data_IF_596623643751
#
_entry.id   IF_596623643751
#
_cell.length_a   1.000
_cell.length_b   1.000
_cell.length_c   1.000
_cell.angle_alpha   90.00
_cell.angle_beta   90.00
_cell.angle_gamma   90.00
#
_symmetry.space_group_name_H-M   'P 1'
#
loop_
_entity.id
_entity.type
_entity.pdbx_description
1 polymer ?
#
# COMPACT_ATOMS: atom_id res chain seq x y z
N UNK A 1 -11.02 -21.61 -30.34
CA UNK A 1 -9.39 -20.46 -29.97
C UNK A 1 -10.15 -19.17 -29.83
N UNK A 2 -9.55 -18.61 -29.40
CA UNK A 2 -10.35 -17.25 -28.92
C UNK A 2 -10.29 -15.91 -29.58
N UNK A 3 -10.89 -14.92 -29.96
CA UNK A 3 -11.05 -13.84 -30.40
C UNK A 3 -10.74 -12.93 -29.49
N UNK A 4 -10.20 -12.17 -29.67
CA UNK A 4 -10.20 -10.82 -28.78
C UNK A 4 -9.30 -9.30 -29.90
N UNK A 5 -10.39 -8.76 -30.25
CA UNK A 5 -9.66 -7.26 -30.66
C UNK A 5 -11.30 -6.55 -30.02
N UNK A 6 -10.36 -5.90 -29.13
CA UNK A 6 -11.44 -5.01 -28.23
C UNK A 6 -10.63 -3.43 -28.93
N UNK A 7 -10.99 -2.98 -30.20
CA UNK A 7 -10.56 -1.54 -30.58
C UNK A 7 -11.38 -0.59 -29.44
N UNK A 8 -10.68 0.09 -28.80
CA UNK A 8 -11.45 1.27 -28.14
C UNK A 8 -11.82 2.34 -28.81
N UNK A 9 -13.33 2.57 -28.93
CA UNK A 9 -13.89 3.76 -29.44
C UNK A 9 -13.40 5.19 -28.89
N UNK A 10 -12.86 6.50 -29.80
CA UNK A 10 -12.59 7.33 -29.43
C UNK A 10 -13.29 8.69 -29.06
N UNK A 11 -13.44 9.25 -28.06
CA UNK A 11 -14.70 10.22 -27.56
C UNK A 11 -15.08 11.07 -28.94
N UNK A 12 -15.85 10.68 -29.53
CA UNK A 12 -16.34 11.91 -30.49
C UNK A 12 -17.53 12.93 -29.75
N UNK A 13 -17.22 14.02 -29.82
CA UNK A 13 -17.91 15.36 -29.85
C UNK A 13 -19.19 15.31 -28.92
N UNK A 14 -19.10 15.90 -27.68
CA UNK A 14 -20.61 16.37 -27.30
C UNK A 14 -21.36 17.52 -27.86
N UNK A 15 -22.60 17.01 -28.03
CA UNK A 15 -23.99 18.55 -28.21
C UNK A 15 -23.95 19.23 -26.87
N UNK A 16 -24.08 20.12 -27.33
CA UNK A 16 -24.90 21.33 -26.20
C UNK A 16 -26.29 21.37 -26.28
N UNK A 17 -26.55 20.40 -25.11
CA UNK A 17 -28.53 20.42 -25.21
C UNK A 17 -28.64 19.95 -23.95
N UNK A 18 -29.26 21.19 -22.80
CA UNK A 18 -28.79 21.32 -21.41
C UNK A 18 -29.92 20.60 -20.91
N UNK A 19 -30.93 19.77 -21.74
CA UNK A 19 -32.18 19.19 -21.56
C UNK A 19 -31.83 17.46 -21.78
N UNK A 20 -31.47 17.17 -21.92
CA UNK A 20 -31.01 15.22 -22.02
C UNK A 20 -30.05 15.10 -20.85
N UNK A 21 -29.49 15.93 -20.47
CA UNK A 21 -28.82 15.24 -18.88
C UNK A 21 -29.68 14.52 -17.98
N UNK A 22 -31.13 15.02 -17.75
CA UNK A 22 -31.73 14.83 -16.78
C UNK A 22 -32.33 12.92 -16.88
N UNK A 23 -32.48 12.77 -18.00
CA UNK A 23 -33.16 11.35 -18.39
C UNK A 23 -31.99 10.38 -18.44
N UNK A 24 -30.78 10.05 -19.00
CA UNK A 24 -29.70 9.54 -18.67
C UNK A 24 -28.77 9.69 -17.55
N UNK A 25 -29.08 10.74 -16.79
CA UNK A 25 -28.89 10.57 -14.93
C UNK A 25 -29.65 9.69 -14.18
N UNK A 26 -31.01 10.23 -14.41
CA UNK A 26 -31.91 9.65 -13.88
C UNK A 26 -32.21 7.91 -14.00
N UNK A 27 -32.16 7.16 -15.45
CA UNK A 27 -31.38 5.88 -15.99
C UNK A 27 -30.76 5.30 -14.80
N UNK A 28 -29.46 6.29 -15.03
CA UNK A 28 -28.40 5.95 -14.24
C UNK A 28 -28.16 5.66 -13.10
N UNK A 29 -28.74 6.34 -12.25
CA UNK A 29 -29.03 6.42 -10.95
C UNK A 29 -30.52 5.07 -10.69
N UNK A 30 -31.34 4.94 -11.22
CA UNK A 30 -32.44 3.85 -11.00
C UNK A 30 -31.71 2.65 -11.18
N UNK A 31 -30.41 2.46 -11.82
CA UNK A 31 -29.89 1.20 -12.27
C UNK A 31 -29.21 0.84 -11.44
N UNK A 32 -28.19 2.16 -10.74
CA UNK A 32 -27.05 1.85 -9.82
C UNK A 32 -27.45 2.40 -8.76
N UNK A 33 -28.81 2.85 -8.31
CA UNK A 33 -29.02 3.00 -6.73
C UNK A 33 -29.54 2.37 -6.16
N UNK A 34 -29.48 1.03 -6.55
CA UNK A 34 -30.21 0.09 -5.25
C UNK A 34 -29.07 -0.81 -5.20
N UNK A 35 -27.97 -0.42 -4.45
CA UNK A 35 -26.97 -1.17 -3.69
C UNK A 35 -25.83 -1.73 -4.20
N UNK A 36 -24.93 -1.14 -4.91
CA UNK A 36 -23.34 -1.60 -4.50
C UNK A 36 -22.90 -1.02 -3.54
N UNK A 37 -22.42 -1.36 -2.41
CA UNK A 37 -21.41 -1.06 -1.41
C UNK A 37 -20.07 -0.92 -2.30
N UNK A 38 -19.18 0.01 -1.54
CA UNK A 38 -17.76 0.34 -1.76
C UNK A 38 -17.23 -0.91 -1.88
N UNK A 39 -17.43 -1.99 -2.65
CA UNK A 39 -17.17 -3.80 -3.16
C UNK A 39 -15.92 -2.88 -4.36
N UNK A 40 -14.44 -2.79 -3.80
CA UNK A 40 -13.71 -2.79 -4.66
C UNK A 40 -13.19 -4.14 -5.34
N UNK A 41 -13.25 -4.19 -6.93
CA UNK A 41 -13.50 -5.29 -7.59
C UNK A 41 -11.84 -6.07 -7.62
N UNK A 42 -11.95 -6.46 -6.66
CA UNK A 42 -10.15 -7.42 -6.60
C UNK A 42 -9.66 -8.02 -5.54
N UNK A 43 -10.91 -8.23 -4.58
CA UNK A 43 -11.12 -9.22 -3.56
C UNK A 43 -11.45 -10.29 -3.58
N UNK A 44 -11.11 -11.07 -4.35
CA UNK A 44 -11.09 -12.86 -4.56
C UNK A 44 -10.03 -14.08 -4.42
N UNK A 45 -9.35 -12.93 -3.07
CA UNK A 45 -8.66 -14.29 -2.74
C UNK A 45 -8.88 -14.56 -0.91
N UNK A 46 -9.02 -15.73 -1.09
CA UNK A 46 -8.86 -16.60 0.41
C UNK A 46 -9.70 -15.99 1.23
N UNK A 47 -11.10 -16.90 1.59
CA UNK A 47 -11.61 -16.97 2.59
C UNK A 47 -10.83 -18.10 2.90
N UNK A 48 -9.94 -17.87 3.70
CA UNK A 48 -8.78 -18.67 4.80
C UNK A 48 -9.26 -18.13 6.29
N UNK A 49 -10.09 -19.10 7.16
CA UNK A 49 -9.65 -19.01 8.57
C UNK A 49 -9.10 -17.75 9.19
N UNK A 50 -9.49 -16.62 9.77
CA UNK A 50 -8.61 -15.72 10.60
C UNK A 50 -7.24 -16.15 11.08
N UNK A 51 -6.41 -16.26 10.45
CA UNK A 51 -5.15 -16.19 11.24
C UNK A 51 -5.09 -14.85 11.54
N UNK A 52 -5.64 -15.07 13.17
CA UNK A 52 -5.22 -14.01 14.32
C UNK A 52 -4.16 -13.05 13.85
N UNK A 53 -4.63 -11.78 13.87
CA UNK A 53 -3.54 -10.99 13.64
C UNK A 53 -3.22 -11.17 15.34
N UNK A 54 -1.83 -12.27 15.83
CA UNK A 54 -1.63 -11.80 17.31
C UNK A 54 -1.03 -10.32 17.05
N UNK A 55 -0.95 -10.30 18.08
CA UNK A 55 -0.32 -8.97 18.52
C UNK A 55 0.97 -8.89 18.52
N UNK A 56 1.75 -9.05 17.40
CA UNK A 56 2.57 -9.44 17.06
C UNK A 56 3.87 -8.13 17.40
N UNK A 57 4.43 -8.82 18.77
CA UNK A 57 4.99 -7.88 19.28
C UNK A 57 6.16 -7.15 18.72
N UNK A 58 5.75 -5.58 17.92
CA UNK A 58 6.16 -4.41 17.23
C UNK A 58 7.57 -4.15 18.42
N UNK A 59 9.22 -4.39 17.52
CA UNK A 59 10.36 -4.24 18.55
C UNK A 59 10.41 -2.65 18.36
N UNK A 60 10.73 -1.61 19.36
CA UNK A 60 10.85 -0.32 19.41
C UNK A 60 12.18 0.03 19.10
N UNK A 61 12.73 0.47 18.26
CA UNK A 61 14.24 0.98 18.28
C UNK A 61 14.02 2.27 17.94
N UNK A 62 14.83 3.49 18.75
CA UNK A 62 15.29 4.33 18.55
C UNK A 62 16.39 4.52 18.01
N UNK A 63 16.06 4.97 16.84
CA UNK A 63 17.44 5.17 15.38
C UNK A 63 17.19 7.17 15.40
N UNK A 64 18.68 7.56 14.69
CA UNK A 64 18.94 8.52 14.28
C UNK A 64 18.91 8.93 12.45
N UNK A 65 17.76 9.63 12.36
CA UNK A 65 18.01 9.93 10.62
C UNK A 65 19.58 10.47 9.93
N UNK A 66 19.66 9.21 9.35
CA UNK A 66 21.28 9.53 8.58
C UNK A 66 21.51 11.10 7.37
N UNK A 67 19.68 12.01 7.50
CA UNK A 67 19.75 12.76 6.59
C UNK A 67 19.85 14.42 7.27
N UNK A 68 19.10 14.04 8.67
CA UNK A 68 19.00 15.38 9.60
C UNK A 68 19.18 15.07 10.67
N UNK A 69 19.94 14.16 11.00
CA UNK A 69 20.45 13.99 12.66
C UNK A 69 19.02 13.62 13.30
N UNK A 70 18.05 13.51 13.17
CA UNK A 70 16.68 13.51 13.69
C UNK A 70 16.81 12.33 14.33
N UNK A 71 16.52 12.03 15.88
CA UNK A 71 16.44 10.86 16.75
C UNK A 71 14.79 10.97 16.20
N UNK A 72 14.49 9.20 15.85
CA UNK A 72 12.87 8.92 15.82
C UNK A 72 12.98 7.66 16.14
N UNK A 73 11.49 7.27 17.05
CA UNK A 73 11.70 5.36 17.09
C UNK A 73 10.65 4.95 15.72
N UNK A 74 11.27 3.76 15.97
CA UNK A 74 11.05 2.70 14.96
C UNK A 74 10.42 1.55 15.25
N UNK A 75 9.41 0.85 14.61
CA UNK A 75 8.97 -0.58 15.03
C UNK A 75 8.98 -1.40 14.09
N UNK A 76 9.91 -2.62 14.36
CA UNK A 76 10.46 -3.43 13.62
C UNK A 76 9.92 -4.81 13.99
N UNK A 77 8.50 -5.13 13.09
CA UNK A 77 8.42 -6.49 12.96
C UNK A 77 9.33 -7.71 12.82
N UNK A 78 10.10 -8.36 14.06
CA UNK A 78 10.67 -9.41 13.80
C UNK A 78 10.54 -11.09 13.13
N UNK A 79 8.89 -10.81 13.21
CA UNK A 79 8.51 -12.36 13.23
C UNK A 79 8.34 -12.59 10.96
N UNK A 80 8.91 -11.04 10.41
CA UNK A 80 9.49 -11.45 9.06
C UNK A 80 11.06 -11.77 8.78
N UNK A 81 11.33 -11.71 10.70
CA UNK A 81 12.78 -11.64 10.03
C UNK A 81 13.83 -11.00 9.59
N UNK A 82 15.08 -11.30 8.95
CA UNK A 82 15.66 -10.50 8.21
C UNK A 82 15.58 -10.19 7.09
N UNK A 83 15.53 -8.56 7.22
CA UNK A 83 14.76 -8.01 5.86
C UNK A 83 15.28 -5.87 5.62
N UNK A 84 15.11 -5.51 4.80
CA UNK A 84 15.26 -4.43 4.61
C UNK A 84 14.10 -3.64 4.51
N UNK A 85 13.55 -2.41 5.03
CA UNK A 85 12.77 -1.82 4.56
C UNK A 85 13.34 -0.62 4.20
N UNK A 86 12.38 0.16 3.63
CA UNK A 86 12.84 2.22 3.43
C UNK A 86 11.94 2.84 4.28
N UNK A 87 11.86 3.22 4.95
CA UNK A 87 10.93 4.51 5.86
C UNK A 87 11.04 5.60 6.20
N UNK A 88 10.53 6.87 5.44
CA UNK A 88 10.19 8.01 5.48
C UNK A 88 10.55 8.83 6.51
N UNK A 89 11.90 9.98 6.91
CA UNK A 89 11.81 10.14 7.94
C UNK A 89 10.68 11.61 8.73
N UNK A 90 10.03 11.12 9.54
CA UNK A 90 8.99 12.18 10.62
C UNK A 90 9.19 13.65 9.73
N UNK A 91 10.76 13.89 10.14
CA UNK A 91 11.06 15.53 10.07
C UNK A 91 11.77 16.06 8.52
N UNK A 92 12.26 15.34 8.21
CA UNK A 92 12.32 15.78 6.47
C UNK A 92 12.01 14.70 5.12
N UNK A 93 11.25 14.00 5.47
CA UNK A 93 10.71 13.14 4.16
C UNK A 93 11.72 12.93 3.08
N UNK A 94 12.81 11.95 4.07
CA UNK A 94 13.97 11.78 3.12
C UNK A 94 13.91 9.62 3.58
N UNK A 95 13.93 9.28 2.09
CA UNK A 95 13.73 7.66 2.52
C UNK A 95 15.29 7.19 2.82
N UNK A 96 14.75 6.53 4.16
CA UNK A 96 16.20 5.63 4.92
C UNK A 96 15.56 4.66 4.59
N UNK A 97 16.91 3.68 4.14
CA UNK A 97 17.08 2.24 4.38
C UNK A 97 17.21 1.93 5.88
N UNK A 98 16.35 0.56 6.10
CA UNK A 98 16.39 -0.08 7.20
C UNK A 98 16.40 -1.27 7.17
N UNK A 99 17.56 -2.16 7.50
CA UNK A 99 17.92 -3.31 7.45
C UNK A 99 17.91 -4.32 9.29
N UNK A 100 16.48 -4.87 9.05
CA UNK A 100 16.97 -5.72 10.38
C UNK A 100 17.86 -6.77 10.59
N UNK A 101 18.61 -7.64 10.98
CA UNK A 101 19.18 -8.81 11.26
C UNK A 101 18.18 -9.28 12.34
N UNK A 102 17.84 -10.43 12.13
CA UNK A 102 17.16 -11.37 13.41
C UNK A 102 17.25 -13.21 12.79
N UNK A 103 18.00 -13.50 13.79
CA UNK A 103 18.46 -15.06 13.91
C UNK A 103 17.25 -15.65 14.02
N UNK A 104 17.68 -16.54 12.96
CA UNK A 104 16.48 -17.43 11.68
C UNK A 104 16.35 -18.56 13.19
N UNK A 105 16.66 -18.70 14.16
CA UNK A 105 16.81 -20.07 15.09
C UNK A 105 15.98 -19.68 16.60
N UNK A 106 16.31 -18.26 17.21
CA UNK A 106 16.00 -18.07 18.01
C UNK A 106 14.46 -17.16 18.24
N UNK A 107 14.95 -15.99 16.86
CA UNK A 107 13.84 -14.94 16.48
C UNK A 107 14.15 -13.14 17.05
N UNK A 108 15.56 -13.42 17.77
CA UNK A 108 15.48 -12.32 18.19
C UNK A 108 16.43 -11.17 17.42
N UNK A 109 16.53 -9.86 17.14
CA UNK A 109 17.30 -9.43 16.88
C UNK A 109 18.75 -9.53 17.08
N UNK A 110 19.37 -9.74 16.41
CA UNK A 110 20.81 -9.45 16.24
C UNK A 110 21.70 -8.01 15.67
N UNK A 111 20.88 -7.58 14.84
CA UNK A 111 21.30 -6.50 14.69
C UNK A 111 20.82 -5.25 13.83
N UNK A 112 20.81 -3.93 13.90
CA UNK A 112 20.23 -3.18 12.63
C UNK A 112 21.03 -2.28 12.35
N UNK A 113 20.86 -1.98 10.73
CA UNK A 113 21.67 -1.14 9.98
C UNK A 113 21.02 -0.27 9.23
N UNK A 114 21.26 1.32 9.10
CA UNK A 114 20.88 2.58 8.96
C UNK A 114 21.06 2.70 7.45
N UNK A 115 20.84 2.78 6.76
CA UNK A 115 21.42 3.66 5.66
C UNK A 115 20.31 4.82 4.89
N UNK A 116 21.24 5.36 3.76
CA UNK A 116 20.63 6.12 3.25
C UNK A 116 20.21 5.92 1.81
N UNK A 117 19.01 5.55 1.05
CA UNK A 117 19.16 5.18 -0.01
C UNK A 117 19.85 5.46 -1.28
N UNK A 118 20.21 6.55 -1.21
CA UNK A 118 21.52 6.89 -2.39
C UNK A 118 23.01 6.13 -1.99
N UNK A 119 23.08 5.57 -1.14
CA UNK A 119 24.16 4.68 -0.92
C UNK A 119 24.16 3.42 -1.84
N UNK A 120 24.21 3.00 -2.85
CA UNK A 120 24.95 2.03 -3.53
C UNK A 120 25.43 0.88 -2.52
N UNK A 121 24.87 0.12 -1.91
CA UNK A 121 25.42 -1.18 -1.46
C UNK A 121 26.28 -1.96 -2.27
#
# INVERSE_FOLDING_TARGET
>A
MRNDTTERPEPTGLPDDDEVLDAAVEQWLAEHSAGQPDEWPGHELLESEGEEATNDALHEAEINCPYCDTPFTLFLDLDEGSLLNIVDCERCCQPIQVRQHVDPVSGELEGLDIGQDDDVL
#
